data_IF_417428827373
#
_entry.id   IF_417428827373
#
_cell.length_a   1.000
_cell.length_b   1.000
_cell.length_c   1.000
_cell.angle_alpha   90.00
_cell.angle_beta   90.00
_cell.angle_gamma   90.00
#
_symmetry.space_group_name_H-M   'P 1'
#
loop_
_entity.id
_entity.type
_entity.pdbx_description
1 polymer ?
#
# COMPACT_ATOMS: atom_id res chain seq x y z
N UNK A 1 -2.73 -4.67 30.77
CA UNK A 1 -3.56 -5.18 29.54
C UNK A 1 -3.69 -3.49 28.56
N UNK A 2 -5.01 -2.95 28.79
CA UNK A 2 -5.02 -1.73 28.17
C UNK A 2 -4.50 -0.94 27.40
N UNK A 3 -3.42 -0.18 29.00
CA UNK A 3 -2.15 0.58 28.39
C UNK A 3 -1.34 -0.13 27.59
N UNK A 4 -0.77 -1.20 27.71
CA UNK A 4 0.36 -1.88 26.35
C UNK A 4 -0.76 -1.59 25.64
N UNK A 5 -1.60 -2.25 25.24
CA UNK A 5 -2.30 -1.45 23.59
C UNK A 5 -2.17 -0.45 23.26
N UNK A 6 -2.32 0.81 24.01
CA UNK A 6 -2.68 2.08 24.15
C UNK A 6 -1.02 2.18 23.12
N UNK A 7 -0.34 1.77 24.01
CA UNK A 7 1.35 2.10 23.69
C UNK A 7 1.64 1.55 22.57
N UNK A 8 1.13 0.15 22.24
CA UNK A 8 1.45 -0.05 20.87
C UNK A 8 0.63 0.53 19.40
N UNK A 9 -1.04 0.83 19.79
CA UNK A 9 -1.08 1.69 18.62
C UNK A 9 -0.41 3.00 18.78
N UNK A 10 -0.30 3.65 19.55
CA UNK A 10 0.24 4.96 19.31
C UNK A 10 1.99 5.04 18.29
N UNK A 11 2.83 3.75 18.51
CA UNK A 11 4.03 3.53 18.57
C UNK A 11 4.07 3.20 16.79
N UNK A 12 3.34 2.14 16.69
CA UNK A 12 2.35 1.81 15.48
C UNK A 12 1.79 2.99 14.43
N UNK A 13 1.19 4.30 14.88
CA UNK A 13 0.61 4.84 14.30
C UNK A 13 1.75 6.44 14.17
N UNK A 14 2.90 6.38 15.04
CA UNK A 14 3.39 7.41 14.92
C UNK A 14 4.82 6.99 13.71
N UNK A 15 4.88 5.26 13.77
CA UNK A 15 5.55 5.40 12.69
C UNK A 15 5.03 4.94 11.16
N UNK A 16 3.68 4.88 11.10
CA UNK A 16 3.28 5.14 10.08
C UNK A 16 3.56 6.81 9.29
N UNK A 17 2.80 7.85 10.65
CA UNK A 17 3.15 8.50 10.02
C UNK A 17 4.01 9.53 9.84
N UNK A 18 5.80 9.02 9.97
CA UNK A 18 6.72 8.81 9.70
C UNK A 18 6.72 8.22 8.12
N UNK A 19 6.84 7.15 8.47
CA UNK A 19 7.11 6.56 7.15
C UNK A 19 5.93 7.20 5.53
N UNK A 20 4.92 8.15 5.83
CA UNK A 20 4.35 8.55 4.94
C UNK A 20 5.06 9.70 4.44
N UNK A 21 5.65 10.83 5.62
CA UNK A 21 6.53 11.57 5.09
C UNK A 21 7.56 11.51 4.13
N UNK A 22 8.50 9.99 4.48
CA UNK A 22 9.51 9.52 3.65
C UNK A 22 9.15 9.39 2.52
N UNK A 23 8.21 8.30 2.31
CA UNK A 23 7.13 8.32 1.34
C UNK A 23 7.20 9.44 0.14
N UNK A 24 6.59 10.41 0.80
CA UNK A 24 6.51 11.71 -0.17
C UNK A 24 7.78 12.22 -0.43
N UNK A 25 8.47 12.45 0.51
CA UNK A 25 10.29 13.02 0.42
C UNK A 25 10.81 12.53 -0.81
N UNK A 26 10.72 10.92 -1.08
CA UNK A 26 10.99 9.86 -1.82
C UNK A 26 10.57 10.36 -3.13
N UNK A 27 9.25 9.98 -2.91
CA UNK A 27 8.57 10.75 -4.30
C UNK A 27 8.53 11.85 -5.14
N UNK A 28 8.74 13.35 -4.36
CA UNK A 28 9.49 14.08 -4.47
C UNK A 28 10.98 13.84 -4.86
N UNK A 29 11.93 13.01 -4.49
CA UNK A 29 13.30 13.41 -4.84
C UNK A 29 13.46 11.91 -5.99
N UNK A 30 12.67 10.99 -6.24
CA UNK A 30 12.78 10.43 -7.95
C UNK A 30 12.31 11.26 -8.80
N UNK A 31 11.26 12.01 -8.44
CA UNK A 31 10.67 12.75 -9.77
C UNK A 31 11.97 13.88 -9.93
N UNK A 32 12.13 14.43 -8.90
CA UNK A 32 13.24 15.64 -9.26
C UNK A 32 14.85 15.36 -9.54
N UNK A 33 15.40 13.73 -9.17
CA UNK A 33 16.22 12.87 -9.78
C UNK A 33 16.28 12.70 -11.37
N UNK A 34 14.94 12.17 -11.73
CA UNK A 34 14.46 12.42 -13.00
C UNK A 34 14.85 13.24 -13.52
N UNK A 35 14.07 14.73 -13.33
CA UNK A 35 14.45 16.04 -14.46
C UNK A 35 15.59 15.97 -14.23
N UNK A 36 16.42 16.28 -13.57
CA UNK A 36 17.99 16.31 -13.06
C UNK A 36 18.87 15.82 -14.07
N UNK A 37 18.54 14.40 -14.49
CA UNK A 37 19.14 13.34 -14.82
C UNK A 37 18.89 13.79 -16.85
N UNK A 38 17.58 14.29 -17.11
CA UNK A 38 16.99 14.77 -18.23
C UNK A 38 17.68 15.89 -18.39
N UNK A 39 18.55 16.48 -17.92
CA UNK A 39 18.83 18.25 -17.56
C UNK A 39 20.89 18.07 -17.95
N UNK A 40 20.97 17.17 -16.99
CA UNK A 40 22.48 16.74 -16.65
C UNK A 40 23.07 15.67 -16.82
N UNK A 41 24.63 15.95 -17.46
CA UNK A 41 25.02 15.09 -17.93
C UNK A 41 25.59 14.64 -16.84
N UNK A 42 25.39 13.74 -15.23
CA UNK A 42 26.01 13.66 -14.09
C UNK A 42 25.74 12.66 -13.49
N UNK A 43 26.78 11.78 -14.72
CA UNK A 43 26.96 9.91 -13.75
C UNK A 43 26.22 9.62 -12.18
N UNK A 44 25.07 9.21 -12.92
CA UNK A 44 24.14 8.74 -11.07
C UNK A 44 25.07 7.75 -10.75
N UNK A 45 25.38 8.13 -9.51
CA UNK A 45 26.01 7.44 -8.30
C UNK A 45 25.27 6.35 -8.03
N UNK A 46 25.53 4.71 -8.56
CA UNK A 46 25.27 3.04 -8.58
C UNK A 46 24.14 3.40 -7.15
N UNK A 47 24.31 4.14 -6.04
CA UNK A 47 23.70 4.08 -4.14
C UNK A 47 22.06 4.83 -4.73
N UNK A 48 22.17 5.42 -5.49
CA UNK A 48 20.59 6.09 -5.68
C UNK A 48 19.64 5.37 -6.40
N UNK A 49 20.04 4.03 -6.98
CA UNK A 49 19.27 3.28 -7.91
C UNK A 49 18.94 2.17 -6.46
N UNK A 50 19.93 1.72 -5.83
CA UNK A 50 19.88 1.04 -4.59
C UNK A 50 18.50 0.84 -3.62
N UNK A 51 18.56 2.58 -3.23
CA UNK A 51 17.86 3.14 -2.67
C UNK A 51 16.36 2.81 -2.82
N UNK A 52 15.81 3.75 -4.25
CA UNK A 52 14.86 3.90 -4.73
C UNK A 52 14.22 2.28 -5.34
N UNK A 53 15.32 1.06 -5.34
CA UNK A 53 14.47 0.00 -5.23
C UNK A 53 14.45 -0.95 -4.13
N UNK A 54 14.85 -0.51 -3.00
CA UNK A 54 14.46 -0.77 -1.53
C UNK A 54 13.26 -0.27 -1.32
N UNK A 55 12.86 1.28 -1.29
CA UNK A 55 11.89 1.67 -1.22
C UNK A 55 10.33 1.02 -2.05
N UNK A 56 11.17 0.86 -3.12
CA UNK A 56 10.10 0.18 -4.14
C UNK A 56 9.33 -1.55 -3.30
N UNK A 57 10.37 -1.95 -3.02
CA UNK A 57 9.85 -3.24 -2.61
C UNK A 57 8.71 -3.12 -1.03
N UNK A 58 9.77 -2.33 -0.44
CA UNK A 58 9.30 -2.32 1.36
C UNK A 58 7.47 -1.42 0.48
N UNK A 59 7.43 -0.51 0.15
CA UNK A 59 6.47 -0.04 -0.22
C UNK A 59 5.53 -1.08 -0.78
N UNK A 60 5.69 -2.21 -1.79
CA UNK A 60 5.02 -3.19 -2.10
C UNK A 60 4.71 -4.56 -1.38
N UNK A 61 5.63 -4.73 0.02
CA UNK A 61 5.42 -5.44 0.93
C UNK A 61 4.19 -4.84 1.86
N UNK A 62 4.25 -3.54 2.34
CA UNK A 62 3.34 -2.81 2.72
C UNK A 62 1.72 -3.12 2.36
N UNK A 63 2.04 -2.55 0.76
CA UNK A 63 0.58 -2.58 -0.18
C UNK A 63 -0.26 -4.23 0.21
N UNK A 64 0.77 -5.29 0.45
CA UNK A 64 0.20 -6.48 0.49
C UNK A 64 -0.16 -6.84 1.96
N UNK A 65 0.53 -6.21 2.94
CA UNK A 65 0.19 -6.10 4.36
C UNK A 65 -1.16 -5.78 4.41
N UNK A 66 -1.45 -4.18 3.79
CA UNK A 66 -3.17 -3.67 3.87
C UNK A 66 -3.83 -4.20 3.48
N UNK A 67 -3.79 -4.72 2.07
CA UNK A 67 -4.57 -5.41 1.07
C UNK A 67 -5.13 -6.45 1.82
N UNK A 68 -4.13 -7.69 2.84
CA UNK A 68 -4.61 -8.82 4.01
C UNK A 68 -5.42 -7.79 4.92
N UNK A 69 -5.14 -7.03 5.30
CA UNK A 69 -5.65 -6.16 6.69
C UNK A 69 -7.26 -5.80 5.98
N UNK A 70 -7.44 -5.49 5.13
CA UNK A 70 -8.53 -4.84 3.92
C UNK A 70 -9.91 -6.02 3.83
N UNK A 71 -9.18 -7.29 3.41
CA UNK A 71 -9.40 -8.56 3.77
C UNK A 71 -9.95 -9.24 4.93
N UNK A 72 -9.45 -9.35 5.58
CA UNK A 72 -9.68 -9.48 7.02
C UNK A 72 -10.58 -8.67 7.86
N UNK A 73 -10.60 -7.45 7.85
CA UNK A 73 -11.57 -6.36 8.34
C UNK A 73 -12.95 -6.32 7.80
N UNK A 74 -12.80 -7.13 6.56
CA UNK A 74 -14.29 -6.86 5.81
C UNK A 74 -15.31 -8.13 6.68
N UNK A 75 -14.60 -9.09 6.79
CA UNK A 75 -15.19 -10.04 7.73
C UNK A 75 -16.38 -9.50 9.05
N UNK A 76 -15.14 -9.08 9.95
CA UNK A 76 -16.11 -8.41 11.33
C UNK A 76 -17.16 -7.03 10.84
N UNK A 77 -16.97 -6.25 9.30
CA UNK A 77 -17.69 -5.55 8.96
C UNK A 77 -18.95 -6.06 8.40
N UNK A 78 -19.36 -7.08 7.93
CA UNK A 78 -20.09 -8.22 7.32
C UNK A 78 -20.69 -8.85 8.32
N UNK A 79 -20.39 -8.92 9.49
CA UNK A 79 -21.20 -9.35 10.28
C UNK A 79 -22.00 -8.64 11.56
N UNK A 80 -21.58 -7.23 11.83
CA UNK A 80 -21.72 -6.39 12.23
C UNK A 80 -22.88 -5.83 11.51
N UNK A 81 -22.52 -5.71 10.30
CA UNK A 81 -23.67 -5.60 9.76
C UNK A 81 -25.06 -6.01 9.26
N UNK A 82 -24.76 -7.20 9.34
CA UNK A 82 -26.03 -8.31 9.34
C UNK A 82 -26.60 -8.09 10.89
N UNK A 83 -25.88 -7.92 11.73
CA UNK A 83 -26.69 -7.97 13.05
C UNK A 83 -27.20 -6.78 13.25
N UNK A 84 -26.95 -5.25 12.87
CA UNK A 84 -27.39 -4.19 12.98
C UNK A 84 -28.38 -4.33 11.92
N UNK A 85 -29.05 -5.24 10.19
CA UNK A 85 -30.04 -5.68 10.29
C UNK A 85 -30.97 -6.37 10.95
N UNK A 86 -30.57 -6.63 11.62
CA UNK A 86 -31.74 -7.74 12.78
C UNK A 86 -32.07 -7.06 13.56
N UNK A 87 -31.29 -5.90 14.39
CA UNK A 87 -31.14 -5.32 15.27
C UNK A 87 -32.66 -3.77 14.36
N UNK A 88 -32.46 -3.71 13.35
CA UNK A 88 -33.17 -2.57 12.99
C UNK A 88 -34.73 -3.51 12.39
N UNK A 89 -35.00 -4.80 11.96
CA UNK A 89 -35.83 -5.64 11.98
C UNK A 89 -36.61 -5.62 13.11
N UNK A 90 -35.87 -5.77 14.00
CA UNK A 90 -36.57 -6.12 15.93
C UNK A 90 -37.27 -4.62 15.89
N UNK A 91 -36.41 -3.48 15.36
CA UNK A 91 -36.98 -2.23 16.52
C UNK A 91 -38.43 -1.76 15.12
N UNK A 92 -38.72 -2.56 13.98
CA UNK A 92 -39.97 -2.19 13.06
C UNK A 92 -40.87 -3.19 13.74
N UNK A 93 -41.71 -3.12 14.05
CA UNK A 93 -42.83 -4.03 14.65
C UNK A 93 -43.57 -3.71 13.21
N UNK A 94 -43.49 -4.48 12.23
CA UNK A 94 -44.26 -5.03 11.13
C UNK A 94 -45.58 -5.91 12.11
N UNK A 95 -46.54 -5.64 12.20
CA UNK A 95 -47.92 -5.93 13.26
C UNK A 95 -48.02 -7.28 12.71
N UNK A 96 -47.15 -7.99 12.48
CA UNK A 96 -47.50 -9.52 12.49
C UNK A 96 -46.28 -10.83 13.14
N UNK A 97 -45.38 -9.91 13.70
CA UNK A 97 -44.39 -10.76 14.50
C UNK A 97 -45.29 -11.40 15.65
N UNK A 98 -45.62 -12.65 15.51
CA UNK A 98 -46.38 -13.46 16.76
C UNK A 98 -45.57 -13.80 17.73
N UNK A 99 -44.44 -13.59 17.70
CA UNK A 99 -43.23 -14.70 18.37
C UNK A 99 -41.79 -13.42 18.57
N UNK A 100 -41.30 -12.39 19.20
CA UNK A 100 -40.16 -11.60 19.07
C UNK A 100 -38.86 -12.65 19.64
N UNK A 101 -38.78 -14.08 20.14
CA UNK A 101 -37.80 -14.95 20.12
C UNK A 101 -37.84 -15.90 19.10
N UNK A 102 -38.25 -15.67 17.62
CA UNK A 102 -38.10 -15.96 16.43
C UNK A 102 -37.07 -15.46 15.85
N UNK A 103 -36.81 -14.03 16.25
CA UNK A 103 -35.06 -13.59 15.24
C UNK A 103 -34.11 -13.58 16.15
N UNK A 104 -33.21 -14.51 15.73
CA UNK A 104 -32.36 -14.68 16.10
C UNK A 104 -31.25 -14.51 15.14
N UNK A 105 -29.75 -13.96 15.88
CA UNK A 105 -28.28 -13.81 15.08
C UNK A 105 -27.31 -15.11 15.60
N UNK A 106 -27.01 -16.17 14.43
CA UNK A 106 -26.21 -16.98 14.74
C UNK A 106 -25.08 -17.19 14.60
N UNK A 107 -23.89 -16.69 14.98
CA UNK A 107 -22.36 -16.48 14.50
C UNK A 107 -21.57 -17.40 14.21
N UNK A 108 -22.01 -18.67 14.73
CA UNK A 108 -21.93 -19.98 13.90
C UNK A 108 -21.68 -20.21 12.37
N UNK A 109 -23.24 -19.66 12.01
CA UNK A 109 -23.29 -19.80 10.56
C UNK A 109 -21.61 -18.88 9.79
N UNK A 110 -21.33 -18.51 10.21
CA UNK A 110 -20.02 -17.40 9.40
C UNK A 110 -18.77 -18.37 9.94
N UNK A 111 -18.70 -19.45 10.57
CA UNK A 111 -17.11 -20.23 10.74
C UNK A 111 -16.07 -19.49 11.22
N UNK A 112 -16.69 -18.32 12.05
CA UNK A 112 -15.45 -17.84 12.87
C UNK A 112 -15.52 -18.41 14.94
N UNK A 113 -16.62 -19.29 15.12
CA UNK A 113 -17.28 -20.00 15.98
C UNK A 113 -17.16 -21.29 15.86
N UNK A 114 -16.88 -22.44 16.77
CA UNK A 114 -17.08 -23.56 16.86
C UNK A 114 -18.29 -23.71 17.23
N UNK A 115 -18.89 -24.64 16.54
CA UNK A 115 -20.49 -24.82 16.63
C UNK A 115 -21.01 -25.54 17.80
N UNK A 116 -20.18 -25.55 18.47
CA UNK A 116 -20.05 -26.00 20.34
C UNK A 116 -19.95 -24.72 21.32
N UNK A 117 -19.73 -23.63 20.65
CA UNK A 117 -19.55 -21.98 21.74
C UNK A 117 -20.89 -22.05 21.87
N UNK A 118 -20.92 -21.37 23.01
CA UNK A 118 -22.04 -20.59 24.13
C UNK A 118 -21.64 -19.34 24.52
N UNK A 119 -22.25 -18.42 23.96
CA UNK A 119 -23.26 -18.08 23.20
C UNK A 119 -22.49 -17.77 22.11
N UNK A 120 -23.29 -19.04 21.08
CA UNK A 120 -23.16 -18.93 19.48
C UNK A 120 -24.42 -18.17 18.64
N UNK A 121 -25.42 -18.25 19.88
CA UNK A 121 -26.80 -17.60 19.09
C UNK A 121 -26.85 -16.28 19.68
N UNK A 122 -27.89 -15.74 19.81
CA UNK A 122 -28.36 -14.53 20.63
C UNK A 122 -29.91 -14.23 19.76
N UNK A 123 -30.93 -14.34 20.64
CA UNK A 123 -32.50 -14.27 20.25
C UNK A 123 -33.22 -13.37 21.24
N UNK A 124 -34.13 -12.67 20.57
CA UNK A 124 -35.46 -12.33 21.23
C UNK A 124 -34.74 -11.06 22.57
N UNK A 125 -34.63 -10.92 23.72
CA UNK A 125 -34.47 -9.42 24.75
C UNK A 125 -33.55 -9.83 24.80
N UNK A 126 -32.72 -10.94 24.59
CA UNK A 126 -30.85 -10.91 24.63
C UNK A 126 -30.60 -10.07 24.02
N UNK A 127 -31.16 -10.22 22.52
CA UNK A 127 -30.52 -9.46 21.28
C UNK A 127 -30.80 -8.24 21.34
N UNK A 128 -31.97 -7.75 21.52
CA UNK A 128 -32.24 -6.66 22.10
C UNK A 128 -31.31 -5.52 22.83
N UNK A 129 -30.41 -6.36 23.97
CA UNK A 129 -30.42 -5.62 24.98
C UNK A 129 -29.04 -5.50 24.20
N UNK A 130 -28.32 -6.38 23.55
CA UNK A 130 -27.26 -6.00 22.60
C UNK A 130 -27.31 -5.04 21.41
N UNK A 131 -28.11 -5.05 20.74
CA UNK A 131 -28.75 -4.39 19.72
C UNK A 131 -29.15 -2.46 20.60
N UNK A 132 -29.03 -2.50 21.83
CA UNK A 132 -28.93 -1.46 22.81
C UNK A 132 -28.32 -0.77 23.08
N UNK A 133 -26.93 -1.75 22.87
CA UNK A 133 -25.75 -0.86 23.82
C UNK A 133 -25.05 -0.54 23.33
N UNK A 134 -24.43 0.90 23.62
CA UNK A 134 -23.53 2.21 22.94
C UNK A 134 -22.08 1.44 22.76
N UNK A 135 -21.52 0.41 23.34
CA UNK A 135 -21.04 -0.38 22.93
C UNK A 135 -20.89 -1.15 21.10
N UNK A 136 -21.35 -1.51 21.64
CA UNK A 136 -22.35 -2.30 19.75
C UNK A 136 -22.33 -0.88 18.36
N UNK A 137 -22.62 -0.30 18.82
CA UNK A 137 -22.80 1.18 17.78
C UNK A 137 -21.58 1.47 17.51
N UNK A 138 -20.70 1.99 18.62
CA UNK A 138 -19.05 1.99 18.12
C UNK A 138 -18.91 1.98 17.36
N UNK A 139 -18.44 -0.02 17.94
CA UNK A 139 -17.68 -0.70 17.53
C UNK A 139 -18.55 -0.91 15.85
N UNK A 140 -19.12 -1.00 15.87
CA UNK A 140 -19.68 -0.89 14.13
C UNK A 140 -19.19 0.06 13.71
N UNK A 141 -19.05 1.15 13.93
CA UNK A 141 -18.49 2.42 13.23
C UNK A 141 -17.32 2.99 13.02
N UNK A 142 -16.07 1.85 14.08
CA UNK A 142 -14.99 1.74 13.99
C UNK A 142 -14.31 1.01 13.32
N UNK A 143 -15.05 -0.32 13.33
CA UNK A 143 -14.85 -1.31 12.27
C UNK A 143 -15.03 -0.82 10.53
N UNK A 144 -16.15 -0.10 10.60
CA UNK A 144 -16.36 0.49 8.95
C UNK A 144 -15.40 1.74 8.62
N UNK A 145 -14.97 2.59 9.33
CA UNK A 145 -13.93 3.50 9.39
C UNK A 145 -12.20 2.88 9.31
N UNK A 146 -11.92 1.67 9.92
CA UNK A 146 -10.99 0.79 9.76
C UNK A 146 -10.71 0.20 7.96
N UNK A 147 -12.00 -0.75 8.04
CA UNK A 147 -12.00 -0.82 6.44
C UNK A 147 -11.98 0.31 5.48
N UNK A 148 -12.79 1.26 5.41
CA UNK A 148 -12.86 2.38 4.40
C UNK A 148 -10.81 3.19 4.60
N UNK A 149 -10.42 3.16 5.76
CA UNK A 149 -9.08 3.80 5.84
C UNK A 149 -8.00 2.45 5.44
N UNK A 150 -8.16 1.16 5.85
CA UNK A 150 -7.20 0.57 4.88
C UNK A 150 -7.28 0.27 3.47
N UNK A 151 -8.78 0.62 2.98
CA UNK A 151 -9.02 0.58 1.44
C UNK A 151 -8.46 1.92 0.60
N UNK A 152 -8.60 3.12 1.23
CA UNK A 152 -7.87 4.26 1.19
C UNK A 152 -6.38 4.25 0.95
N UNK A 153 -5.86 3.59 2.19
CA UNK A 153 -4.33 3.60 2.20
C UNK A 153 -3.60 2.44 0.93
N UNK A 154 -4.22 0.89 0.78
CA UNK A 154 -4.28 -0.05 -0.13
C UNK A 154 -4.48 0.74 -1.68
N UNK A 155 -5.58 1.43 -2.00
CA UNK A 155 -5.55 2.46 -3.12
C UNK A 155 -4.14 3.39 -2.94
N UNK A 156 -4.01 4.27 -2.52
CA UNK A 156 -2.99 5.16 -2.33
C UNK A 156 -1.41 4.79 -2.39
N UNK A 157 -1.36 3.31 -1.62
CA UNK A 157 0.08 2.33 -1.98
C UNK A 157 0.00 1.92 -3.29
N UNK A 158 -0.92 1.40 -4.06
CA UNK A 158 -0.86 0.91 -5.33
C UNK A 158 -0.38 2.22 -6.17
N UNK A 159 -1.54 3.40 -6.34
CA UNK A 159 -1.21 4.54 -7.20
C UNK A 159 0.45 5.02 -6.72
N UNK A 160 1.01 5.31 -5.55
CA UNK A 160 2.46 5.71 -5.37
C UNK A 160 3.91 3.79 -5.80
N UNK A 161 2.60 3.21 -6.24
CA UNK A 161 3.69 1.85 -6.80
C UNK A 161 3.85 2.07 -8.39
N UNK A 162 2.43 2.54 -9.22
CA UNK A 162 2.34 2.81 -10.12
C UNK A 162 3.33 4.33 -10.79
N UNK A 163 3.10 4.83 -10.32
CA UNK A 163 4.00 6.09 -10.29
C UNK A 163 5.48 6.07 -10.44
N UNK A 164 6.44 5.07 -9.03
CA UNK A 164 7.40 4.34 -8.98
C UNK A 164 7.70 3.88 -10.26
N UNK A 165 6.99 2.63 -10.85
CA UNK A 165 7.68 1.93 -11.84
C UNK A 165 7.78 2.34 -13.24
N UNK A 166 6.71 3.42 -13.30
CA UNK A 166 6.95 4.29 -14.33
C UNK A 166 7.99 5.04 -14.56
N UNK A 167 8.35 5.70 -13.34
CA UNK A 167 9.52 6.24 -13.09
C UNK A 167 10.55 5.49 -13.12
N UNK A 168 10.38 4.48 -12.13
CA UNK A 168 12.01 3.23 -13.25
C UNK A 168 12.22 2.66 -14.39
N UNK A 169 10.99 2.68 -15.14
CA UNK A 169 11.35 1.93 -16.32
C UNK A 169 11.65 3.33 -17.41
N UNK A 170 11.52 4.85 -17.03
CA UNK A 170 12.07 6.25 -17.57
C UNK A 170 13.76 6.28 -17.49
N UNK A 171 13.67 5.81 -15.86
CA UNK A 171 15.56 5.91 -15.45
C UNK A 171 16.06 4.75 -16.20
N UNK A 172 15.79 3.79 -16.20
CA UNK A 172 16.37 2.49 -17.07
C UNK A 172 16.39 3.17 -18.10
N UNK A 173 15.73 3.76 -19.04
CA UNK A 173 15.45 3.31 -20.50
C UNK A 173 16.42 4.61 -20.91
N UNK A 174 16.42 5.77 -19.86
CA UNK A 174 17.92 7.06 -19.82
C UNK A 174 19.23 6.75 -19.97
N UNK A 175 19.43 5.82 -18.48
CA UNK A 175 20.40 5.15 -18.63
C UNK A 175 21.07 4.45 -19.62
N UNK A 176 20.28 3.42 -20.21
CA UNK A 176 20.30 2.69 -21.61
C UNK A 176 21.18 3.74 -22.52
N UNK A 177 20.51 4.82 -22.68
CA UNK A 177 20.82 5.74 -23.56
C UNK A 177 22.07 5.94 -23.30
N UNK A 178 22.47 6.56 -22.12
CA UNK A 178 23.73 7.45 -21.63
C UNK A 178 24.79 6.16 -21.97
N UNK A 179 24.80 5.30 -21.72
CA UNK A 179 25.56 4.34 -21.87
C UNK A 179 25.77 3.94 -23.29
N UNK A 180 25.16 3.86 -24.26
CA UNK A 180 24.94 3.57 -26.05
C UNK A 180 25.97 5.36 -26.39
N UNK A 181 25.34 6.29 -25.64
CA UNK A 181 26.48 7.47 -26.17
C UNK A 181 27.58 7.63 -25.71
N UNK A 182 28.44 7.26 -24.58
CA UNK A 182 29.59 6.72 -23.81
C UNK A 182 30.63 5.94 -24.43
N UNK A 183 30.04 4.76 -25.13
CA UNK A 183 30.08 4.04 -25.46
C UNK A 183 30.57 4.70 -27.61
N UNK A 184 29.87 5.25 -28.44
CA UNK A 184 29.98 5.88 -29.33
C UNK A 184 31.09 7.15 -29.08
N UNK A 185 30.89 8.14 -28.32
CA UNK A 185 32.15 9.15 -28.19
C UNK A 185 33.63 8.30 -27.71
N UNK A 186 33.19 7.47 -26.93
CA UNK A 186 34.83 6.97 -27.32
C UNK A 186 35.19 6.08 -28.73
N UNK A 187 34.38 5.21 -28.94
CA UNK A 187 34.92 4.93 -30.66
C UNK A 187 35.17 5.72 -31.48
N UNK A 188 34.28 7.13 -31.50
CA UNK A 188 34.82 8.55 -32.37
C UNK A 188 35.93 8.95 -32.10
N UNK A 189 36.26 8.44 -30.51
CA UNK A 189 37.90 9.04 -30.10
C UNK A 189 38.81 8.37 -30.50
N UNK A 190 38.67 6.96 -30.30
CA UNK A 190 39.67 5.86 -30.70
C UNK A 190 39.66 6.31 -32.59
N UNK A 191 38.65 6.35 -33.30
CA UNK A 191 38.95 6.35 -34.63
C UNK A 191 39.49 7.54 -34.99
N UNK A 192 39.57 9.04 -34.39
CA UNK A 192 40.03 10.24 -34.78
C UNK A 192 41.29 10.11 -33.94
N UNK A 193 42.13 9.16 -33.15
CA UNK A 193 43.58 8.76 -32.68
C UNK A 193 44.33 8.57 -33.76
N UNK A 194 43.44 6.81 -34.46
CA UNK A 194 44.27 5.77 -35.17
C UNK A 194 44.53 7.12 -36.83
N UNK A 195 43.46 7.78 -37.08
CA UNK A 195 43.17 8.28 -38.23
C UNK A 195 44.93 9.46 -38.14
N UNK A 196 44.77 10.15 -37.02
CA UNK A 196 46.21 10.96 -36.65
C UNK A 196 47.24 10.59 -36.76
N UNK A 197 47.36 8.85 -36.60
CA UNK A 197 48.79 7.86 -36.52
C UNK A 197 49.00 7.83 -37.62
N UNK A 198 48.16 7.67 -38.11
CA UNK A 198 48.39 7.13 -40.17
C UNK A 198 48.94 8.34 -40.89
N UNK A 199 48.80 9.77 -40.48
CA UNK A 199 49.10 10.97 -41.40
C UNK A 199 50.18 11.54 -40.39
N UNK A 200 50.56 10.89 -39.50
CA UNK A 200 51.97 11.56 -39.13
C UNK A 200 52.84 10.68 -39.49
N UNK A 201 52.38 9.07 -40.07
CA UNK A 201 53.52 7.96 -40.86
C UNK A 201 54.02 8.37 -42.17
N UNK A 202 52.42 9.10 -42.80
CA UNK A 202 52.48 9.40 -44.12
C UNK A 202 53.83 10.46 -44.24
N UNK A 203 53.68 11.61 -43.78
CA UNK A 203 54.33 12.59 -43.87
C UNK A 203 55.63 12.00 -43.48
N UNK A 204 56.29 11.30 -42.32
CA UNK A 204 57.49 10.85 -42.41
C UNK A 204 58.13 10.45 -43.49
N UNK A 205 57.61 9.91 -44.85
CA UNK A 205 57.85 8.49 -45.46
C UNK A 205 57.82 9.97 -46.86
N UNK A 206 57.75 11.19 -46.44
CA UNK A 206 57.76 12.23 -47.94
C UNK A 206 59.32 13.09 -47.53
N UNK A 207 59.94 13.18 -46.64
CA UNK A 207 61.36 13.70 -46.37
C UNK A 207 62.37 12.74 -46.24
#
# INVERSE_FOLDING_TARGET
MIQIFQYIIYGIASFFFVYAIILLAEGFYTTSAIKKELQSDFKTTVCGRCITAFFMFLTYILALAFLAIFGFTAIPVFLFFNMWNTCAAMRSPDSNITSPDSICVDVRQYGIIPWNATPGKACGATLGDICNTSEFYLSYHLYIVALAGAGATVIALIHYLMILAANWAYLKSAVSTHEYQDIKTKDDQDLEAEARSKDGQNSSSYS
#
